data_IF_630288407537
#
_entry.id   IF_630288407537
#
_cell.length_a   1.000
_cell.length_b   1.000
_cell.length_c   1.000
_cell.angle_alpha   90.00
_cell.angle_beta   90.00
_cell.angle_gamma   90.00
#
_symmetry.space_group_name_H-M   'P 1'
#
loop_
_entity.id
_entity.type
_entity.pdbx_description
1 polymer ?
#
# COMPACT_ATOMS: atom_id res chain seq x y z
N UNK A 1 -0.64 -1.23 7.81
CA UNK A 1 -1.97 -1.19 7.51
C UNK A 1 -1.78 -0.98 5.95
N UNK A 2 -0.84 -0.09 5.46
CA UNK A 2 -0.56 -0.25 3.87
C UNK A 2 0.52 -0.93 3.51
N UNK A 3 0.82 -2.11 3.78
CA UNK A 3 2.00 -3.01 3.26
C UNK A 3 3.11 -1.89 2.93
N UNK A 4 3.77 -1.26 3.88
CA UNK A 4 5.19 -0.61 3.73
C UNK A 4 5.00 0.70 2.47
N UNK A 5 3.57 1.14 2.77
CA UNK A 5 3.11 1.86 1.22
C UNK A 5 3.57 1.50 -0.30
N UNK A 6 3.19 0.05 0.05
CA UNK A 6 2.86 -0.77 -1.12
C UNK A 6 1.20 -0.56 -1.49
N UNK A 7 0.41 -0.93 -1.36
CA UNK A 7 -0.96 -0.49 -1.03
C UNK A 7 -1.35 1.26 -1.58
N UNK A 8 -0.63 2.01 -1.27
CA UNK A 8 -0.95 3.17 -1.82
C UNK A 8 -0.95 3.79 -3.29
N UNK A 9 -0.09 2.68 -3.98
CA UNK A 9 0.14 2.77 -5.71
C UNK A 9 1.12 3.41 -5.95
N UNK A 10 1.94 4.16 -4.63
CA UNK A 10 2.61 5.68 -4.61
C UNK A 10 4.20 5.10 -4.73
N UNK A 11 4.42 3.72 -4.42
CA UNK A 11 5.55 2.52 -3.77
C UNK A 11 6.39 1.74 -4.80
N UNK A 12 7.48 1.94 -5.79
CA UNK A 12 7.73 1.33 -6.75
C UNK A 12 8.94 1.37 -6.74
N UNK A 13 10.07 0.41 -7.35
CA UNK A 13 11.06 0.23 -6.97
C UNK A 13 11.96 1.11 -7.41
N UNK A 14 11.46 1.97 -8.40
CA UNK A 14 12.43 3.00 -8.93
C UNK A 14 12.91 4.37 -7.74
N UNK A 15 11.30 4.19 -7.39
CA UNK A 15 11.61 5.83 -6.36
C UNK A 15 12.20 5.52 -4.78
N UNK A 16 12.75 4.15 -4.64
CA UNK A 16 13.31 3.87 -3.52
C UNK A 16 15.04 4.04 -3.63
N UNK A 17 15.31 4.43 -2.99
CA UNK A 17 17.14 5.12 -3.32
C UNK A 17 17.58 3.91 -3.19
N UNK A 18 19.04 4.24 -3.80
CA UNK A 18 19.69 2.92 -4.34
C UNK A 18 20.44 2.35 -2.56
N UNK A 19 20.90 1.15 -2.21
CA UNK A 19 20.99 1.03 -1.26
C UNK A 19 19.86 0.50 -0.26
N UNK A 20 18.54 1.10 -0.02
CA UNK A 20 17.41 0.73 0.36
C UNK A 20 17.12 -0.63 0.60
N UNK A 21 16.38 -1.45 1.77
CA UNK A 21 16.52 -2.62 2.01
C UNK A 21 15.45 -2.92 1.62
N UNK A 22 14.35 -1.87 1.23
CA UNK A 22 12.83 -2.17 0.38
C UNK A 22 12.92 -2.93 -1.03
N UNK A 23 14.43 -2.53 -2.02
CA UNK A 23 14.64 -2.72 -2.92
C UNK A 23 14.41 -4.70 -2.76
N UNK A 24 15.03 -5.54 -1.85
CA UNK A 24 14.81 -6.48 -2.08
C UNK A 24 13.44 -7.08 -2.09
N UNK A 25 12.27 -6.26 -1.72
CA UNK A 25 11.71 -7.34 -1.13
C UNK A 25 10.63 -7.70 -2.03
N UNK A 26 10.01 -9.38 -1.97
CA UNK A 26 9.99 -9.68 -3.45
C UNK A 26 8.85 -9.38 -4.12
N UNK A 27 8.09 -8.66 -3.38
CA UNK A 27 6.50 -7.73 -3.78
C UNK A 27 7.23 -6.31 -4.74
N UNK A 28 8.50 -6.29 -4.76
CA UNK A 28 8.81 -4.80 -5.68
C UNK A 28 9.60 -5.69 -6.87
N UNK A 29 9.58 -7.24 -7.04
CA UNK A 29 10.15 -8.09 -7.79
C UNK A 29 9.38 -7.94 -9.47
N UNK A 30 9.90 -7.83 -10.37
CA UNK A 30 8.85 -7.90 -11.85
C UNK A 30 8.04 -8.16 -12.00
N UNK A 31 7.94 -9.70 -11.67
CA UNK A 31 6.90 -10.68 -11.81
C UNK A 31 5.87 -10.51 -10.92
N UNK A 32 6.56 -10.22 -9.54
CA UNK A 32 5.59 -9.92 -8.28
C UNK A 32 4.69 -8.68 -8.28
N UNK A 33 5.53 -7.93 -8.96
CA UNK A 33 5.10 -6.36 -8.69
C UNK A 33 4.03 -6.40 -10.02
N UNK A 34 3.91 -6.78 -11.39
CA UNK A 34 2.79 -6.70 -12.37
C UNK A 34 2.24 -7.94 -11.93
N UNK A 35 1.88 -9.10 -11.20
CA UNK A 35 0.97 -9.58 -10.57
C UNK A 35 0.35 -9.00 -9.40
N UNK A 36 1.20 -8.31 -8.47
CA UNK A 36 0.94 -7.50 -7.52
C UNK A 36 -0.12 -6.18 -8.09
N UNK A 37 0.29 -5.37 -8.62
CA UNK A 37 -0.24 -4.06 -9.79
C UNK A 37 -1.82 -4.47 -9.25
N UNK A 38 -2.32 -5.48 -9.96
CA UNK A 38 -3.89 -5.99 -10.15
C UNK A 38 -4.82 -5.67 -8.58
N UNK A 39 -4.20 -5.62 -7.83
CA UNK A 39 -4.64 -5.50 -6.12
C UNK A 39 -4.13 -4.00 -5.84
N UNK A 40 -3.73 -3.97 -6.56
CA UNK A 40 -3.44 -1.88 -6.00
C UNK A 40 -4.73 -1.38 -6.94
N UNK A 41 -4.55 -1.82 -7.95
CA UNK A 41 -6.02 -1.10 -9.68
C UNK A 41 -7.27 -1.72 -8.71
N UNK A 42 -7.63 -2.87 -8.02
CA UNK A 42 -8.95 -3.08 -8.10
C UNK A 42 -9.24 -2.35 -6.48
N UNK A 43 -7.97 -1.61 -5.89
CA UNK A 43 -8.21 -1.21 -4.29
C UNK A 43 -8.72 0.46 -4.70
N UNK A 44 -7.65 0.64 -5.81
CA UNK A 44 -7.94 1.75 -6.81
C UNK A 44 -9.09 2.36 -7.02
N UNK A 45 -9.95 0.89 -7.83
CA UNK A 45 -11.15 1.48 -8.41
C UNK A 45 -12.60 1.27 -7.53
N UNK A 46 -12.59 0.89 -6.33
CA UNK A 46 -13.51 1.33 -5.08
C UNK A 46 -13.18 2.48 -4.59
N UNK A 47 -11.74 3.04 -4.64
CA UNK A 47 -11.17 4.10 -3.58
C UNK A 47 -11.87 5.19 -4.39
N UNK A 48 -11.68 5.04 -5.53
CA UNK A 48 -12.46 6.13 -6.69
C UNK A 48 -13.56 6.65 -6.86
N UNK A 49 -14.54 5.40 -7.13
CA UNK A 49 -16.16 5.52 -6.50
C UNK A 49 -16.34 5.66 -5.23
N UNK A 50 -15.52 5.92 -4.24
CA UNK A 50 -15.95 6.92 -2.75
C UNK A 50 -14.99 7.87 -3.07
N UNK A 51 -14.56 8.51 -3.70
CA UNK A 51 -13.75 9.40 -3.59
C UNK A 51 -12.79 9.83 -2.51
N UNK A 52 -11.58 8.99 -2.14
CA UNK A 52 -11.06 8.48 -1.32
C UNK A 52 -9.91 8.22 -2.06
N UNK A 53 -8.20 8.10 -1.14
CA UNK A 53 -7.36 7.23 -1.54
C UNK A 53 -7.12 6.49 -1.32
N UNK A 54 -6.33 4.95 -1.64
CA UNK A 54 -6.09 3.85 -1.71
C UNK A 54 -5.62 3.60 -0.11
N UNK A 55 -4.74 4.58 0.51
CA UNK A 55 -4.16 4.70 1.78
C UNK A 55 -5.53 4.65 2.59
N UNK A 56 -6.77 5.79 2.70
CA UNK A 56 -7.84 5.31 3.07
C UNK A 56 -8.29 4.27 3.82
N UNK A 57 -8.43 3.68 2.42
CA UNK A 57 -9.08 2.16 2.27
C UNK A 57 -8.44 1.41 2.78
N UNK A 58 -7.58 1.19 2.55
CA UNK A 58 -6.26 0.42 3.12
C UNK A 58 -6.59 0.26 4.88
N UNK A 59 -6.67 1.20 5.25
CA UNK A 59 -6.65 1.72 6.64
C UNK A 59 -8.05 1.58 7.52
N UNK A 60 -9.33 1.82 6.73
CA UNK A 60 -10.60 1.36 7.03
C UNK A 60 -10.97 0.20 6.98
N UNK A 61 -10.52 -0.26 6.00
CA UNK A 61 -10.59 -2.11 5.96
C UNK A 61 -9.59 -3.00 7.05
N UNK A 62 -8.66 -2.43 7.53
CA UNK A 62 -8.03 -2.97 8.46
C UNK A 62 -8.65 -2.41 10.07
N UNK A 63 -8.84 -1.55 10.16
CA UNK A 63 -9.85 -1.06 11.45
C UNK A 63 -11.65 -1.94 10.98
N UNK A 64 -11.64 -2.26 10.55
CA UNK A 64 -13.27 -3.24 10.17
C UNK A 64 -12.84 -4.64 10.76
N UNK A 65 -11.60 -5.01 11.00
CA UNK A 65 -10.97 -6.76 11.14
C UNK A 65 -11.73 -6.83 12.50
N UNK A 66 -12.01 -5.80 13.42
CA UNK A 66 -12.81 -5.93 15.06
C UNK A 66 -12.53 -5.27 15.12
N UNK A 67 -13.56 -5.02 16.37
CA UNK A 67 -13.52 -4.23 17.21
C UNK A 67 -11.74 -3.23 18.45
N UNK A 68 -11.51 -4.65 18.43
CA UNK A 68 -9.91 -4.17 19.12
C UNK A 68 -8.71 -3.55 17.81
N UNK A 69 -9.17 -3.93 16.81
CA UNK A 69 -8.28 -3.76 15.48
C UNK A 69 -8.23 -2.02 15.32
N UNK A 70 -6.60 -1.40 15.89
CA UNK A 70 -6.16 -0.23 15.56
C UNK A 70 -4.96 -0.07 14.87
N UNK A 71 -5.33 -0.04 13.50
CA UNK A 71 -4.19 0.21 12.42
C UNK A 71 -3.28 1.16 12.72
N UNK A 72 -2.07 0.82 12.48
CA UNK A 72 -0.62 1.73 12.94
C UNK A 72 -0.15 2.43 11.50
N UNK A 73 -0.72 3.13 10.99
CA UNK A 73 0.10 3.80 9.48
C UNK A 73 1.04 4.68 10.47
N UNK A 74 2.53 4.42 9.57
CA UNK A 74 3.76 5.35 10.23
C UNK A 74 3.63 6.40 8.61
N UNK A 75 4.53 7.62 9.59
CA UNK A 75 4.70 8.55 9.01
C UNK A 75 5.97 9.07 9.13
N UNK A 76 6.93 9.62 8.41
CA UNK A 76 8.19 10.12 8.66
C UNK A 76 8.18 11.51 8.80
N UNK A 77 7.12 12.48 8.47
CA UNK A 77 6.69 13.66 8.55
C UNK A 77 5.97 13.88 9.58
N UNK A 78 6.56 15.16 10.21
CA UNK A 78 5.08 15.69 11.50
C UNK A 78 4.35 16.60 10.36
#
# INVERSE_FOLDING_TARGET
PLGRGFLTGQITKEILPEGDMGRMFARFQDEAMAANQKIVDALGAIAQKKGIFNAELSIAFVSNLGPHVVPLPGSSKA
#
